data_IF_526482824368
#
_entry.id   IF_526482824368
#
_cell.length_a   1.000
_cell.length_b   1.000
_cell.length_c   1.000
_cell.angle_alpha   90.00
_cell.angle_beta   90.00
_cell.angle_gamma   90.00
#
_symmetry.space_group_name_H-M   'P 1'
#
loop_
_entity.id
_entity.type
_entity.pdbx_description
1 polymer ?
#
# COMPACT_ATOMS: atom_id res chain seq x y z
N UNK A 1 -4.24 28.74 10.98
CA UNK A 1 -4.93 27.75 10.78
C UNK A 1 -4.51 26.49 9.87
N UNK A 2 -3.82 25.66 10.63
CA UNK A 2 -3.68 24.25 9.70
C UNK A 2 -4.65 23.37 9.46
N UNK A 3 -4.56 23.42 8.15
CA UNK A 3 -5.73 22.76 7.28
C UNK A 3 -5.11 21.48 7.46
N UNK A 4 -5.80 20.61 8.03
CA UNK A 4 -5.68 19.08 7.84
C UNK A 4 -6.84 18.87 6.89
N UNK A 5 -6.61 18.51 5.76
CA UNK A 5 -7.16 17.97 4.60
C UNK A 5 -6.49 17.29 3.73
N UNK A 6 -5.69 16.08 3.92
CA UNK A 6 -5.39 15.34 3.21
C UNK A 6 -6.22 13.62 3.31
N UNK A 7 -7.07 13.93 3.24
CA UNK A 7 -8.34 13.05 3.35
C UNK A 7 -9.09 12.32 2.71
N UNK A 8 -9.46 13.41 1.78
CA UNK A 8 -10.40 13.49 0.40
C UNK A 8 -9.39 14.14 -0.81
N UNK A 9 -8.54 14.03 -1.34
CA UNK A 9 -8.16 15.51 -2.42
C UNK A 9 -9.39 15.21 -3.87
N UNK A 10 -10.38 15.17 -3.47
CA UNK A 10 -11.44 15.45 -4.57
C UNK A 10 -11.39 16.06 -5.84
N UNK A 11 -10.21 16.95 -6.19
CA UNK A 11 -10.25 18.09 -7.10
C UNK A 11 -10.28 16.94 -8.72
N UNK A 12 -11.71 17.26 -8.94
CA UNK A 12 -11.52 16.08 -10.70
C UNK A 12 -11.93 14.81 -10.92
N UNK A 13 -12.10 14.33 -9.55
CA UNK A 13 -13.56 13.34 -9.92
C UNK A 13 -15.34 13.71 -10.24
N UNK A 14 -15.51 13.29 -10.74
CA UNK A 14 -17.13 13.68 -11.41
C UNK A 14 -17.77 12.16 -10.42
N UNK A 15 -17.97 12.05 -9.03
CA UNK A 15 -18.71 10.81 -8.74
C UNK A 15 -19.48 10.29 -9.59
N UNK A 16 -19.49 8.74 -9.94
CA UNK A 16 -20.13 8.13 -10.79
C UNK A 16 -21.31 7.45 -10.30
N UNK A 17 -22.42 7.59 -10.00
CA UNK A 17 -23.93 7.15 -8.78
C UNK A 17 -23.42 5.23 -8.93
N UNK A 18 -23.93 4.57 -7.81
CA UNK A 18 -23.58 3.19 -7.72
C UNK A 18 -22.01 2.45 -7.87
N UNK A 19 -20.83 4.02 -8.05
CA UNK A 19 -20.05 2.83 -7.50
C UNK A 19 -19.52 3.25 -6.16
N UNK A 20 -18.69 2.09 -5.24
CA UNK A 20 -18.64 1.91 -3.71
C UNK A 20 -16.79 2.96 -3.91
N UNK A 21 -16.58 3.97 -3.87
CA UNK A 21 -15.63 4.71 -3.57
C UNK A 21 -15.06 4.44 -2.23
N UNK A 22 -16.16 4.14 -1.28
CA UNK A 22 -15.65 4.18 0.23
C UNK A 22 -14.95 2.90 0.65
N UNK A 23 -15.78 1.75 0.07
CA UNK A 23 -15.62 0.50 0.24
C UNK A 23 -13.99 -0.26 -0.49
N UNK A 24 -13.78 0.34 -1.66
CA UNK A 24 -12.31 0.54 -2.52
C UNK A 24 -11.57 0.98 -1.46
N UNK A 25 -11.70 2.43 -1.18
CA UNK A 25 -10.92 3.14 -0.24
C UNK A 25 -10.33 2.46 1.31
N UNK A 26 -11.80 2.03 1.85
CA UNK A 26 -11.43 1.16 2.88
C UNK A 26 -10.29 -0.24 2.83
N UNK A 27 -10.47 -1.01 1.97
CA UNK A 27 -9.89 -1.80 1.63
C UNK A 27 -8.40 -2.18 1.17
N UNK A 28 -8.35 -0.83 0.65
CA UNK A 28 -6.57 -0.39 0.42
C UNK A 28 -6.37 0.30 1.85
N UNK A 29 -6.75 1.11 2.17
CA UNK A 29 -6.27 1.36 3.71
C UNK A 29 -6.01 0.56 4.71
N UNK A 30 -6.57 -0.89 4.84
CA UNK A 30 -6.74 -1.43 5.77
C UNK A 30 -5.09 -1.92 5.11
N UNK A 31 -5.02 -2.43 4.06
CA UNK A 31 -3.88 -2.80 3.44
C UNK A 31 -2.68 -1.83 3.47
N UNK A 32 -2.86 -0.91 3.45
CA UNK A 32 -1.86 0.25 4.19
C UNK A 32 -1.44 -0.04 5.52
N UNK A 33 -2.42 -0.36 6.07
CA UNK A 33 -2.08 0.03 7.89
C UNK A 33 -1.41 -1.83 8.12
N UNK A 34 -1.66 -2.96 7.12
CA UNK A 34 -1.13 -4.00 7.59
C UNK A 34 0.14 -4.15 6.92
N UNK A 35 0.80 -3.37 5.62
CA UNK A 35 1.46 -3.37 5.06
C UNK A 35 2.88 -2.81 6.25
N UNK A 36 2.49 -1.18 6.62
CA UNK A 36 2.77 -0.43 7.30
C UNK A 36 3.66 -1.10 8.66
N UNK A 37 2.93 -1.79 9.52
CA UNK A 37 3.08 -3.18 10.14
C UNK A 37 4.04 -3.94 10.17
N UNK A 38 3.74 -4.47 9.38
CA UNK A 38 4.75 -5.22 8.67
C UNK A 38 6.04 -4.92 8.66
N UNK A 39 6.46 -3.77 7.83
CA UNK A 39 7.65 -2.85 7.45
C UNK A 39 8.06 -2.42 9.11
N UNK A 40 7.68 -2.03 10.07
CA UNK A 40 7.91 -1.78 11.06
C UNK A 40 7.92 -2.78 12.32
N UNK A 41 7.40 -4.22 12.00
CA UNK A 41 8.09 -5.18 12.66
C UNK A 41 9.20 -5.68 12.32
N UNK A 42 9.00 -5.61 11.19
CA UNK A 42 10.71 -6.52 10.31
C UNK A 42 11.90 -5.09 10.42
N UNK A 43 11.75 -4.01 10.06
CA UNK A 43 12.16 -3.30 9.67
C UNK A 43 12.38 -1.98 10.80
N UNK A 44 13.36 -1.96 12.13
CA UNK A 44 13.04 -0.74 12.80
C UNK A 44 13.40 0.16 12.54
N UNK A 45 14.50 0.33 11.17
CA UNK A 45 15.41 1.18 10.58
C UNK A 45 14.62 2.14 9.73
N UNK A 46 13.37 1.63 9.36
CA UNK A 46 12.47 2.01 8.06
C UNK A 46 11.68 3.08 8.47
N UNK A 47 12.28 4.07 9.39
CA UNK A 47 11.50 5.30 9.96
C UNK A 47 11.06 6.08 8.97
N UNK A 48 11.34 6.51 7.55
CA UNK A 48 10.34 7.25 6.31
C UNK A 48 9.48 6.28 5.83
N UNK A 49 9.58 5.13 6.35
CA UNK A 49 8.29 4.25 5.42
C UNK A 49 6.99 4.94 5.42
N UNK A 50 6.11 5.58 4.49
CA UNK A 50 4.63 5.88 4.50
C UNK A 50 3.98 5.43 3.46
N UNK A 51 2.62 4.68 3.59
CA UNK A 51 1.95 4.38 2.90
C UNK A 51 0.38 5.24 3.22
N UNK A 52 -0.25 5.52 1.68
CA UNK A 52 -1.08 6.17 1.74
C UNK A 52 -2.46 5.52 0.48
N UNK A 53 -3.65 5.48 1.07
CA UNK A 53 -4.65 4.75 0.18
C UNK A 53 -5.51 5.88 -1.17
N UNK A 54 -5.37 5.93 -2.22
CA UNK A 54 -6.08 6.61 -3.05
C UNK A 54 -7.46 5.94 -3.74
N UNK A 55 -8.32 6.97 -3.79
CA UNK A 55 -9.51 6.05 -4.57
C UNK A 55 -9.01 6.22 -6.03
N UNK A 56 -9.79 5.44 -6.33
CA UNK A 56 -9.30 5.36 -8.55
C UNK A 56 -11.26 5.78 -8.68
N UNK A 57 -11.40 6.35 -10.03
CA UNK A 57 -12.79 6.95 -10.53
C UNK A 57 -13.70 5.90 -11.28
N UNK A 58 -13.12 4.64 -10.82
CA UNK A 58 -14.11 3.41 -11.15
C UNK A 58 -14.34 2.68 -9.55
N UNK A 59 -14.31 3.50 -8.42
CA UNK A 59 -14.36 2.83 -7.03
C UNK A 59 -13.12 1.61 -6.56
N UNK A 60 -12.17 1.36 -7.63
CA UNK A 60 -10.84 0.45 -6.94
C UNK A 60 -10.28 1.30 -6.46
N UNK A 61 -9.47 1.08 -5.09
CA UNK A 61 -8.32 1.94 -4.62
C UNK A 61 -6.69 1.76 -5.04
N UNK A 62 -6.02 2.41 -5.37
CA UNK A 62 -4.70 2.27 -5.04
C UNK A 62 -3.86 2.37 -4.10
N UNK A 63 -2.90 2.06 -3.70
CA UNK A 63 -1.79 2.41 -2.55
C UNK A 63 -0.60 3.04 -2.52
N UNK A 64 -0.07 3.75 -1.82
CA UNK A 64 1.02 4.92 -2.88
C UNK A 64 1.72 5.11 -1.90
N UNK A 65 2.89 4.07 -2.47
CA UNK A 65 4.02 3.73 -1.14
C UNK A 65 5.26 4.50 -1.28
N UNK A 66 5.72 5.45 -0.30
CA UNK A 66 6.78 6.41 -0.20
C UNK A 66 8.04 5.54 0.34
N UNK A 67 9.19 5.46 0.05
CA UNK A 67 10.37 4.36 0.52
C UNK A 67 11.57 5.18 0.40
N UNK A 68 12.69 5.31 1.03
CA UNK A 68 13.95 5.37 0.67
C UNK A 68 14.31 4.27 -0.08
N UNK A 69 15.15 4.57 -1.15
CA UNK A 69 15.45 3.67 -2.23
C UNK A 69 16.35 2.82 -1.38
N UNK A 70 17.12 2.65 -0.25
CA UNK A 70 17.54 1.63 0.35
C UNK A 70 16.74 0.46 1.34
N UNK A 71 15.90 0.79 1.21
CA UNK A 71 14.89 0.35 2.03
C UNK A 71 13.83 -0.85 0.87
N UNK A 72 13.87 0.25 0.02
CA UNK A 72 13.23 -0.40 -1.66
C UNK A 72 14.22 -1.41 -1.75
N UNK A 73 15.17 -1.60 -2.01
CA UNK A 73 16.35 -2.32 -2.61
C UNK A 73 16.25 -3.48 -1.53
N UNK A 74 16.63 -3.68 0.01
CA UNK A 74 16.50 -4.97 0.64
C UNK A 74 14.67 -5.36 0.58
N UNK A 75 13.36 -4.42 0.62
CA UNK A 75 12.13 -4.99 0.38
C UNK A 75 12.19 -5.84 -1.05
N UNK A 76 12.81 -5.62 -2.05
CA UNK A 76 12.89 -6.27 -3.39
C UNK A 76 14.18 -7.50 -3.39
N UNK A 77 14.60 -7.32 -2.65
CA UNK A 77 15.77 -8.88 -1.91
C UNK A 77 14.37 -9.61 -1.44
N UNK A 78 14.08 -9.55 -0.32
CA UNK A 78 13.20 -9.97 0.46
C UNK A 78 12.07 -10.67 -0.34
N UNK A 79 11.56 -9.83 -1.55
CA UNK A 79 10.09 -9.91 -2.28
C UNK A 79 10.85 -11.78 -3.22
N UNK A 80 12.02 -11.23 -3.86
CA UNK A 80 12.82 -12.18 -4.52
C UNK A 80 12.92 -13.64 -4.05
N UNK A 81 13.66 -13.51 -2.53
CA UNK A 81 13.92 -15.06 -1.80
C UNK A 81 12.70 -15.42 -1.36
N UNK A 82 11.61 -14.77 -1.07
CA UNK A 82 10.35 -15.99 -0.71
C UNK A 82 9.32 -16.29 -2.37
N UNK A 83 9.54 -15.53 -3.13
CA UNK A 83 9.06 -15.53 -4.65
C UNK A 83 9.71 -17.25 -5.06
N UNK A 84 11.47 -17.34 -4.85
CA UNK A 84 12.26 -18.49 -4.72
C UNK A 84 11.78 -19.62 -4.07
N UNK A 85 11.67 -19.10 -2.85
CA UNK A 85 11.41 -20.37 -1.66
C UNK A 85 9.95 -20.95 -2.02
N UNK A 86 8.75 -20.24 -2.28
CA UNK A 86 7.20 -20.30 -2.73
C UNK A 86 7.97 -21.23 -4.10
N UNK A 87 8.59 -21.07 -5.47
CA UNK A 87 8.69 -22.17 -6.26
C UNK A 87 9.31 -23.43 -5.58
N UNK A 88 10.18 -23.18 -5.23
CA UNK A 88 11.10 -24.44 -4.43
C UNK A 88 10.09 -25.72 -3.63
N UNK A 89 9.01 -24.59 -2.57
CA UNK A 89 7.88 -25.73 -1.93
C UNK A 89 7.32 -26.24 -3.26
N UNK A 90 6.93 -25.91 -4.20
CA UNK A 90 5.72 -26.58 -5.11
C UNK A 90 6.51 -27.67 -5.81
N UNK A 91 8.01 -28.18 -5.68
CA UNK A 91 8.61 -29.40 -6.60
C UNK A 91 8.60 -29.77 -5.75
N UNK A 92 8.58 -30.47 -4.17
CA UNK A 92 8.53 -31.65 -3.99
C UNK A 92 7.56 -32.44 -3.90
N UNK A 93 7.66 -33.87 -4.38
CA UNK A 93 6.64 -34.97 -4.71
C UNK A 93 5.73 -35.53 -3.89
#
# INVERSE_FOLDING_TARGET
>A
MSGTSDEFDLEETQWVPGVDYVGGWRDAKDACDELLAAVSDTWPEAEDVTASAQSVSDGSALIHLRIPPTTARKLATLIRITAGDSNNRRTEP
#
